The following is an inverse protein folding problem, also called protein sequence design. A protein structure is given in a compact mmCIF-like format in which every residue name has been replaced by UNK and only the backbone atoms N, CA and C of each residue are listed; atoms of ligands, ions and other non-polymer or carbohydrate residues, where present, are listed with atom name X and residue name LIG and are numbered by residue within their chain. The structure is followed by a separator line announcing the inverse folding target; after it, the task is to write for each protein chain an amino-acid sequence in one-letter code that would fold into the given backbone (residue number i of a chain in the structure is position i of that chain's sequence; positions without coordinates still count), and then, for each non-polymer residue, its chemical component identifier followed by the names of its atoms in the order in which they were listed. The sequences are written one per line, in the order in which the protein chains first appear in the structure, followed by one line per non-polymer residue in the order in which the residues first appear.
data_IF_547853400625
#
_entry.id   IF_547853400625
#
_cell.length_a   1.000
_cell.length_b   1.000
_cell.length_c   1.000
_cell.angle_alpha   90.00
_cell.angle_beta   90.00
_cell.angle_gamma   90.00
#
_symmetry.space_group_name_H-M   'P 1'
#
loop_
_entity.id
_entity.type
_entity.pdbx_description
1 polymer ?
#
# COMPACT_ATOMS: atom_id res chain seq x y z
N UNK A 1 -18.50 -7.71 -7.96
CA UNK A 1 -16.96 -7.27 -7.45
C UNK A 1 -16.06 -8.08 -8.13
N UNK A 2 -14.70 -6.58 -8.27
CA UNK A 2 -12.97 -7.01 -8.38
C UNK A 2 -12.56 -6.35 -7.53
N UNK A 3 -11.10 -7.69 -7.30
CA UNK A 3 -10.15 -7.40 -6.43
C UNK A 3 -9.15 -6.10 -7.62
N UNK A 4 -9.12 -5.17 -6.50
CA UNK A 4 -8.29 -4.17 -7.71
C UNK A 4 -6.81 -4.35 -6.54
N UNK A 5 -5.32 -4.26 -7.60
CA UNK A 5 -3.80 -4.17 -6.85
C UNK A 5 -3.54 -3.14 -8.00
N UNK A 6 -3.34 -1.73 -6.70
CA UNK A 6 -2.40 -0.65 -7.91
C UNK A 6 -0.77 -1.01 -7.20
N UNK A 7 -0.62 -0.79 -8.53
CA UNK A 7 1.00 -0.01 -8.32
C UNK A 7 1.23 1.24 -8.99
N UNK A 8 2.66 1.93 -9.28
CA UNK A 8 3.39 2.54 -10.10
C UNK A 8 2.76 2.68 -11.01
N UNK A 9 2.62 1.19 -12.11
CA UNK A 9 2.19 1.36 -13.13
C UNK A 9 1.00 1.53 -13.72
N UNK A 10 -0.28 0.85 -12.90
CA UNK A 10 -1.24 1.11 -12.89
C UNK A 10 -2.16 -0.10 -11.76
N UNK A 11 -3.76 0.18 -12.45
CA UNK A 11 -4.62 -1.04 -11.48
C UNK A 11 -4.70 -2.22 -12.41
N UNK A 12 -4.27 -3.40 -11.71
CA UNK A 12 -4.71 -4.41 -12.52
C UNK A 12 -6.05 -5.40 -11.38
N UNK A 13 -7.11 -5.66 -12.44
CA UNK A 13 -7.97 -6.21 -11.57
C UNK A 13 -8.16 -7.43 -11.51
N UNK A 14 -8.96 -8.68 -10.94
CA UNK A 14 -8.94 -9.94 -11.21
C UNK A 14 -10.75 -10.10 -12.03
N UNK A 15 -10.40 -11.13 -12.13
CA UNK A 15 -11.59 -11.93 -12.65
C UNK A 15 -13.25 -11.23 -11.71
N UNK A 16 -14.09 -10.82 -12.32
CA UNK A 16 -15.41 -10.53 -11.76
C UNK A 16 -15.57 -11.82 -10.94
N UNK A 17 -16.78 -11.67 -9.74
CA UNK A 17 -17.44 -12.14 -9.14
C UNK A 17 -18.67 -11.94 -8.48
N UNK A 18 -19.28 -12.19 -8.33
CA UNK A 18 -21.04 -12.06 -7.76
C UNK A 18 -21.35 -12.29 -6.12
N UNK A 19 -21.12 -10.79 -5.66
CA UNK A 19 -21.09 -11.44 -4.17
C UNK A 19 -22.41 -11.91 -3.49
N UNK A 20 -23.49 -11.73 -4.10
CA UNK A 20 -24.91 -12.42 -3.68
C UNK A 20 -25.04 -13.68 -4.60
N UNK A 21 -24.42 -14.22 -5.13
CA UNK A 21 -23.93 -15.85 -5.49
C UNK A 21 -22.66 -16.26 -5.15
N UNK A 22 -21.85 -15.57 -4.67
CA UNK A 22 -20.50 -16.27 -4.42
C UNK A 22 -19.88 -15.58 -3.03
N UNK A 23 -20.94 -15.72 -2.03
CA UNK A 23 -20.86 -15.17 -0.47
C UNK A 23 -19.31 -15.58 0.21
N UNK A 24 -19.10 -17.03 -0.27
CA UNK A 24 -18.02 -17.45 0.42
C UNK A 24 -16.62 -16.89 0.05
N UNK A 25 -16.47 -16.26 -1.18
CA UNK A 25 -15.26 -15.68 -1.63
C UNK A 25 -15.45 -14.00 -1.28
N UNK A 26 -16.47 -13.53 -1.33
CA UNK A 26 -16.56 -12.30 -0.60
C UNK A 26 -16.28 -12.19 1.13
N UNK A 27 -16.74 -13.24 1.53
CA UNK A 27 -16.17 -13.18 2.98
C UNK A 27 -14.61 -13.78 3.18
N UNK A 28 -14.44 -14.48 2.52
CA UNK A 28 -12.43 -15.43 2.15
C UNK A 28 -11.90 -13.85 1.87
N UNK A 29 -12.01 -13.11 1.27
CA UNK A 29 -11.26 -11.88 0.87
C UNK A 29 -11.18 -10.90 1.90
N UNK A 30 -12.52 -10.46 2.33
CA UNK A 30 -12.60 -9.86 3.79
C UNK A 30 -11.42 -9.74 4.12
N UNK A 31 -11.85 -11.22 5.18
CA UNK A 31 -11.03 -11.37 6.31
C UNK A 31 -8.90 -11.82 5.24
N UNK A 32 -9.21 -12.44 4.24
CA UNK A 32 -7.96 -11.72 3.75
C UNK A 32 -7.17 -10.10 4.25
N UNK A 33 -7.67 -9.31 3.58
CA UNK A 33 -7.71 -8.39 3.56
C UNK A 33 -7.40 -7.75 5.24
N UNK A 34 -8.18 -8.10 6.17
CA UNK A 34 -7.49 -7.89 7.67
C UNK A 34 -6.80 -8.99 8.60
N UNK A 35 -6.59 -9.92 7.92
CA UNK A 35 -4.98 -10.77 8.07
C UNK A 35 -3.66 -10.07 6.93
N UNK A 36 -3.84 -9.31 6.55
CA UNK A 36 -2.75 -8.67 5.20
C UNK A 36 -1.94 -7.61 6.48
N UNK A 37 -0.82 -7.57 6.42
CA UNK A 37 -0.12 -6.50 7.05
C UNK A 37 0.19 -5.14 6.05
N UNK A 38 0.32 -4.24 6.16
CA UNK A 38 0.66 -2.98 5.63
C UNK A 38 1.27 -3.08 4.53
N UNK A 39 2.36 -3.54 4.88
CA UNK A 39 3.18 -4.22 3.26
C UNK A 39 2.74 -5.12 2.04
N UNK A 40 1.75 -6.21 2.61
CA UNK A 40 0.32 -6.77 1.70
C UNK A 40 -0.33 -6.16 1.29
N UNK A 41 -0.55 -4.79 2.07
CA UNK A 41 -2.06 -4.74 1.73
C UNK A 41 -1.44 -3.19 0.34
N UNK A 42 0.00 -2.90 0.47
CA UNK A 42 0.43 -2.00 -0.70
C UNK A 42 0.75 -0.55 -0.05
N UNK A 43 0.49 -0.29 1.28
CA UNK A 43 1.36 0.50 1.62
C UNK A 43 2.71 1.06 1.94
N UNK A 44 3.02 2.16 1.49
CA UNK A 44 4.49 2.43 1.42
C UNK A 44 5.48 2.34 2.49
N UNK A 45 6.08 0.69 2.79
CA UNK A 45 6.73 0.59 4.20
C UNK A 45 8.22 1.47 4.23
N UNK A 46 8.47 2.05 3.61
CA UNK A 46 9.90 2.65 3.40
C UNK A 46 9.51 4.13 4.37
N UNK A 47 8.18 4.59 4.46
CA UNK A 47 8.08 5.61 5.49
C UNK A 47 7.78 5.31 6.82
N UNK A 48 8.82 5.52 8.03
CA UNK A 48 8.52 4.99 8.95
C UNK A 48 8.12 5.90 9.99
N UNK A 49 7.00 5.56 10.72
CA UNK A 49 6.73 6.76 11.48
C UNK A 49 7.02 6.61 13.04
N UNK A 50 7.56 7.08 13.68
CA UNK A 50 8.25 7.12 15.48
C UNK A 50 8.07 8.89 15.98
N UNK A 51 8.17 8.69 17.25
CA UNK A 51 8.13 9.75 18.27
C UNK A 51 7.66 11.08 17.51
N UNK A 52 6.69 10.99 16.79
CA UNK A 52 6.33 12.37 16.24
C UNK A 52 6.90 12.57 14.81
N UNK A 53 8.16 11.89 14.38
CA UNK A 53 8.61 12.07 13.29
C UNK A 53 8.54 11.51 12.17
N UNK A 54 8.47 11.45 10.80
CA UNK A 54 8.40 10.39 9.46
C UNK A 54 9.64 10.52 9.44
N UNK A 55 9.91 9.44 8.54
CA UNK A 55 11.87 9.25 8.05
C UNK A 55 11.65 7.84 7.29
N UNK A 56 13.32 7.81 6.21
CA UNK A 56 12.86 6.76 4.97
C UNK A 56 14.54 6.39 5.59
N UNK A 57 14.65 5.18 6.22
CA UNK A 57 16.14 4.77 6.34
C UNK A 57 16.61 4.48 5.03
N UNK A 58 17.91 4.91 4.60
CA UNK A 58 18.82 4.27 3.70
C UNK A 58 19.59 4.12 3.19
N UNK A 59 20.73 3.28 2.87
CA UNK A 59 22.02 2.85 2.91
C UNK A 59 22.89 3.38 1.78
N UNK A 60 24.02 4.73 2.42
CA UNK A 60 24.41 5.16 0.89
C UNK A 60 25.57 5.06 1.51
N UNK A 61 26.73 5.00 0.34
CA UNK A 61 27.89 4.52 0.33
C UNK A 61 28.45 3.36 1.99
N UNK A 62 28.03 2.17 1.94
CA UNK A 62 27.90 1.32 3.08
C UNK A 62 27.67 2.08 4.40
N UNK A 63 26.87 3.98 4.43
CA UNK A 63 26.65 3.87 5.69
C UNK A 63 24.67 3.99 5.73
N UNK A 64 24.37 3.90 6.76
CA UNK A 64 22.72 4.06 7.62
C UNK A 64 22.60 5.48 7.29
N UNK A 65 21.90 5.84 6.19
CA UNK A 65 21.29 7.61 6.82
C UNK A 65 19.72 7.82 6.83
N UNK A 66 19.38 8.65 8.00
CA UNK A 66 18.15 9.04 7.86
C UNK A 66 17.22 9.81 7.38
N UNK A 67 16.41 9.43 6.59
CA UNK A 67 15.95 11.12 5.25
C UNK A 67 14.71 11.65 6.76
N UNK A 68 14.55 12.75 7.01
CA UNK A 68 13.56 13.15 7.55
C UNK A 68 12.40 13.46 6.70
N UNK A 69 11.58 13.50 7.27
CA UNK A 69 10.02 14.08 6.13
C UNK A 69 9.40 15.24 7.24
N UNK A 70 9.87 16.38 7.11
CA UNK A 70 9.70 17.43 8.01
C UNK A 70 8.23 18.27 7.35
N UNK A 71 7.90 17.60 6.43
CA UNK A 71 6.75 18.16 5.78
C UNK A 71 6.00 17.36 5.10
N UNK A 72 4.73 17.70 4.59
CA UNK A 72 3.77 17.11 4.05
C UNK A 72 3.74 17.31 2.47
N UNK A 73 4.70 16.37 1.69
CA UNK A 73 4.91 16.13 0.31
C UNK A 73 3.23 16.60 -0.47
N UNK A 74 3.19 17.63 -1.35
CA UNK A 74 1.75 17.63 -2.20
C UNK A 74 1.71 16.31 -2.62
N UNK A 75 0.90 16.46 -2.42
CA UNK A 75 0.00 14.98 -3.49
C UNK A 75 -0.11 15.44 -4.86
N UNK A 76 0.86 14.63 -5.57
CA UNK A 76 0.70 15.33 -7.05
C UNK A 76 -0.29 14.84 -7.62
N UNK A 77 -1.18 15.94 -8.43
CA UNK A 77 -2.32 15.08 -8.76
C UNK A 77 -2.68 14.06 -9.50
N UNK A 78 -2.12 13.27 -9.88
CA UNK A 78 -1.90 12.10 -10.84
C UNK A 78 -0.53 11.21 -10.67
N UNK A 79 -0.79 10.59 -10.24
CA UNK A 79 0.42 9.20 -10.48
C UNK A 79 0.50 8.22 -11.69
N UNK A 80 -1.26 8.11 -11.68
CA UNK A 80 -1.49 7.06 -12.39
C UNK A 80 -2.46 7.50 -13.95
N UNK A 81 -1.84 7.23 -14.98
CA UNK A 81 -1.97 7.08 -16.60
C UNK A 81 -3.01 5.98 -16.86
#
# INVERSE_FOLDING_TARGET
MHWWVFDRLGGIASTRFNINQEGLQFVSAVLGFLWMNEGQLGFDSTIITAENERYIDIERNGKKERLIIDGVMKRAPCIAG
#
